data_IF_642788878608
#
_entry.id   IF_642788878608
#
_cell.length_a   1.000
_cell.length_b   1.000
_cell.length_c   1.000
_cell.angle_alpha   90.00
_cell.angle_beta   90.00
_cell.angle_gamma   90.00
#
_symmetry.space_group_name_H-M   'P 1'
#
loop_
_entity.id
_entity.type
_entity.pdbx_description
1 polymer ?
#
# COMPACT_ATOMS: atom_id res chain seq x y z
N UNK A 1 -8.58 0.19 -8.38
CA UNK A 1 -9.22 -0.02 -7.22
C UNK A 1 -8.55 0.59 -6.08
N UNK A 2 -9.36 0.56 -5.40
CA UNK A 2 -8.77 1.57 -4.05
C UNK A 2 -8.78 0.65 -2.34
N UNK A 3 -7.74 0.33 -2.28
CA UNK A 3 -7.51 -0.94 -0.95
C UNK A 3 -7.39 -0.02 0.15
N UNK A 4 -8.02 -0.80 1.12
CA UNK A 4 -7.83 -0.57 2.63
C UNK A 4 -7.96 -1.65 3.42
N UNK A 5 -7.74 -1.40 4.73
CA UNK A 5 -6.97 -2.18 5.41
C UNK A 5 -8.65 -1.95 7.04
N UNK A 6 -9.31 -3.51 7.07
CA UNK A 6 -9.98 -3.34 8.20
C UNK A 6 -9.75 -4.19 9.64
N UNK A 7 -10.18 -4.06 10.22
CA UNK A 7 -10.46 -5.03 11.17
C UNK A 7 -11.54 -5.97 11.41
N UNK A 8 -11.54 -7.80 10.89
CA UNK A 8 -12.19 -8.62 11.04
C UNK A 8 -13.13 -8.13 12.61
N UNK A 9 -14.60 -8.32 12.86
CA UNK A 9 -14.58 -8.24 14.27
C UNK A 9 -14.84 -9.67 14.79
N UNK A 10 -14.58 -10.80 13.91
CA UNK A 10 -14.71 -12.33 14.43
C UNK A 10 -13.50 -12.74 15.04
N UNK A 11 -12.21 -12.17 14.13
CA UNK A 11 -10.58 -12.66 14.67
C UNK A 11 -9.87 -11.44 15.34
N UNK A 12 -10.52 -10.74 14.96
CA UNK A 12 -9.25 -9.57 15.31
C UNK A 12 -8.42 -9.00 14.45
N UNK A 13 -8.07 -10.24 13.30
CA UNK A 13 -7.14 -9.79 12.47
C UNK A 13 -7.90 -8.56 11.07
N UNK A 14 -6.37 -8.04 11.12
CA UNK A 14 -6.35 -7.51 9.59
C UNK A 14 -6.14 -7.47 8.37
N UNK A 15 -7.30 -7.60 7.73
CA UNK A 15 -7.75 -7.83 6.36
C UNK A 15 -8.08 -6.43 5.20
N UNK A 16 -7.13 -6.57 4.21
CA UNK A 16 -7.31 -6.03 3.11
C UNK A 16 -8.58 -5.65 2.32
N UNK A 17 -9.18 -4.50 2.16
CA UNK A 17 -10.63 -4.77 0.98
C UNK A 17 -10.51 -3.96 0.36
N UNK A 18 -11.43 -3.73 -0.99
CA UNK A 18 -11.54 -2.72 -1.57
C UNK A 18 -12.99 -3.27 -2.07
N UNK A 19 -13.98 -2.62 -2.43
CA UNK A 19 -15.31 -2.29 -3.17
C UNK A 19 -15.27 -3.03 -4.42
N UNK A 20 -15.94 -3.46 -4.90
CA UNK A 20 -16.50 -4.18 -5.92
C UNK A 20 -17.32 -3.21 -6.90
N UNK A 21 -17.66 -4.03 -8.30
CA UNK A 21 -18.76 -2.72 -8.70
C UNK A 21 -20.19 -2.67 -8.53
N UNK A 22 -20.77 -3.41 -7.63
CA UNK A 22 -21.50 -3.39 -6.84
C UNK A 22 -21.61 -2.36 -5.49
N UNK A 23 -20.46 -1.37 -4.80
CA UNK A 23 -19.99 -1.57 -3.69
C UNK A 23 -20.11 -2.12 -2.47
N UNK A 24 -19.78 -3.20 -2.96
CA UNK A 24 -19.65 -4.29 -1.68
C UNK A 24 -18.36 -4.45 -1.41
N UNK A 25 -17.88 -4.20 -0.31
CA UNK A 25 -16.43 -4.84 -0.03
C UNK A 25 -16.48 -6.20 0.58
N UNK A 26 -15.43 -6.44 -0.82
CA UNK A 26 -14.64 -7.50 -0.64
C UNK A 26 -12.92 -7.72 -0.13
N UNK A 27 -12.67 -8.63 0.58
CA UNK A 27 -11.40 -9.06 0.98
C UNK A 27 -10.90 -8.86 -0.62
N UNK A 28 -9.83 -8.32 -0.26
CA UNK A 28 -8.21 -7.80 -1.52
C UNK A 28 -7.25 -8.63 -1.03
N UNK A 29 -6.72 -9.87 -1.78
CA UNK A 29 -5.09 -10.51 -1.88
C UNK A 29 -4.56 -10.45 -3.10
N UNK A 30 -2.90 -10.04 -2.45
CA UNK A 30 -2.43 -9.93 -3.40
C UNK A 30 -1.60 -11.51 -4.51
N UNK A 31 -2.64 -11.28 -5.66
CA UNK A 31 -1.79 -12.44 -6.57
C UNK A 31 -1.03 -11.93 -7.75
N UNK A 32 0.12 -12.16 -7.55
CA UNK A 32 0.97 -12.25 -9.10
C UNK A 32 1.51 -10.46 -9.13
N UNK A 33 2.00 -9.70 -7.81
CA UNK A 33 2.01 -8.09 -7.98
C UNK A 33 0.99 -7.54 -7.71
N UNK A 34 -0.46 -8.26 -8.04
CA UNK A 34 -1.63 -7.82 -7.89
C UNK A 34 -2.39 -7.57 -7.07
N UNK A 35 -3.47 -6.57 -6.95
CA UNK A 35 -4.20 -7.11 -5.81
C UNK A 35 -5.87 -7.71 -6.58
N UNK A 36 -6.10 -8.67 -6.21
CA UNK A 36 -7.34 -9.16 -6.83
C UNK A 36 -8.88 -9.13 -5.82
N UNK A 37 -9.44 -9.21 -6.18
CA UNK A 37 -11.01 -9.32 -4.86
C UNK A 37 -11.32 -10.87 -4.81
N UNK A 38 -11.38 -11.45 -3.38
CA UNK A 38 -11.87 -12.54 -3.33
C UNK A 38 -13.70 -12.54 -3.12
N UNK A 39 -14.39 -13.67 -3.05
CA UNK A 39 -15.50 -13.65 -2.36
C UNK A 39 -15.68 -13.55 -1.40
N UNK A 40 -14.83 -12.98 -0.42
CA UNK A 40 -15.09 -12.91 1.04
C UNK A 40 -15.65 -11.55 1.26
N UNK A 41 -16.66 -11.26 1.55
CA UNK A 41 -17.51 -10.19 2.46
C UNK A 41 -16.68 -9.52 3.35
N UNK A 42 -16.43 -7.99 3.86
CA UNK A 42 -15.54 -7.70 4.54
C UNK A 42 -16.30 -6.50 5.29
N UNK A 43 -16.73 -6.60 6.34
CA UNK A 43 -17.11 -5.41 7.53
C UNK A 43 -16.24 -4.64 7.51
N UNK A 44 -16.64 -3.62 6.43
CA UNK A 44 -15.67 -2.21 6.46
C UNK A 44 -16.26 -1.08 7.64
N UNK A 45 -16.87 -1.14 8.86
CA UNK A 45 -17.42 0.25 10.11
C UNK A 45 -15.95 -0.30 10.97
N UNK A 46 -15.06 -1.35 10.76
CA UNK A 46 -13.99 -1.20 11.87
C UNK A 46 -12.67 -0.95 10.59
N UNK A 47 -12.14 0.06 10.85
CA UNK A 47 -10.88 0.67 10.44
C UNK A 47 -10.12 0.39 10.73
N UNK A 48 -9.00 -0.48 10.20
CA UNK A 48 -7.54 -1.10 10.69
C UNK A 48 -6.88 0.25 11.32
N UNK A 49 -6.01 0.58 12.33
CA UNK A 49 -5.03 1.41 12.25
C UNK A 49 -3.81 1.20 11.72
N UNK A 50 -2.91 2.23 10.87
CA UNK A 50 -1.90 2.40 10.47
C UNK A 50 -1.88 1.92 8.85
N UNK A 51 -1.02 1.45 8.35
CA UNK A 51 -0.48 1.16 6.99
C UNK A 51 -1.76 0.50 6.16
N UNK A 52 -2.00 0.38 4.63
CA UNK A 52 -3.07 -0.45 4.37
C UNK A 52 -2.60 -2.09 4.29
N UNK A 53 -0.90 -2.02 3.90
CA UNK A 53 -0.96 -3.57 3.80
C UNK A 53 0.69 -3.49 4.48
N UNK A 54 1.42 -4.88 4.95
CA UNK A 54 2.52 -4.96 6.06
C UNK A 54 3.79 -5.39 4.93
N UNK A 55 4.38 -4.30 4.62
CA UNK A 55 5.72 -4.80 3.52
C UNK A 55 6.85 -6.10 4.48
N UNK A 56 7.12 -6.35 3.29
CA UNK A 56 8.28 -7.02 3.83
C UNK A 56 9.23 -6.53 3.49
N UNK A 57 9.63 -5.41 2.84
CA UNK A 57 10.71 -4.34 2.53
C UNK A 57 10.04 -3.11 1.90
N UNK A 58 10.69 -2.32 2.02
CA UNK A 58 10.56 -0.86 1.10
C UNK A 58 11.57 -0.27 0.55
N UNK A 59 11.61 0.04 -0.46
CA UNK A 59 12.41 0.76 -1.50
C UNK A 59 11.92 1.91 -1.91
N UNK A 60 12.48 3.06 -1.45
CA UNK A 60 12.53 4.59 -1.59
C UNK A 60 13.23 4.86 -2.91
N UNK A 61 12.97 5.48 -3.72
CA UNK A 61 13.59 6.58 -4.80
C UNK A 61 13.97 7.91 -3.96
N UNK A 62 15.22 8.47 -4.11
CA UNK A 62 15.72 9.98 -4.20
C UNK A 62 15.75 10.37 -5.20
N UNK A 63 15.27 11.88 -4.59
CA UNK A 63 15.58 12.87 -5.32
C UNK A 63 14.91 12.43 -7.11
N UNK A 64 13.74 12.40 -7.30
CA UNK A 64 12.62 11.69 -7.99
C UNK A 64 12.19 13.10 -8.65
N UNK A 65 12.66 14.46 -8.55
CA UNK A 65 11.67 15.72 -9.27
C UNK A 65 12.44 16.68 -9.74
N UNK A 66 12.53 16.86 -11.09
CA UNK A 66 13.44 17.15 -11.78
C UNK A 66 13.97 18.78 -11.21
N UNK A 67 13.30 19.40 -10.85
CA UNK A 67 13.19 20.74 -9.73
C UNK A 67 13.53 21.26 -8.72
N UNK A 68 13.44 20.17 -8.09
CA UNK A 68 13.61 20.09 -7.00
C UNK A 68 14.98 19.14 -6.42
N UNK A 69 15.39 18.57 -7.49
CA UNK A 69 16.85 18.16 -7.24
C UNK A 69 18.14 19.23 -7.78
N UNK A 70 17.77 20.27 -8.59
CA UNK A 70 18.41 21.67 -8.60
C UNK A 70 18.28 22.34 -7.38
N UNK A 71 17.44 22.09 -6.12
CA UNK A 71 17.75 22.54 -5.48
C UNK A 71 18.50 21.95 -3.93
N UNK A 72 18.84 20.90 -4.43
CA UNK A 72 19.74 20.43 -3.47
C UNK A 72 21.49 20.02 -4.23
N UNK A 73 21.31 21.36 -5.38
CA UNK A 73 22.35 21.07 -5.95
C UNK A 73 23.12 20.03 -6.76
N UNK A 74 22.37 19.06 -6.63
CA UNK A 74 22.63 17.58 -7.37
C UNK A 74 22.27 17.39 -8.76
N UNK A 75 23.21 16.81 -9.44
CA UNK A 75 22.80 16.94 -11.13
C UNK A 75 21.98 16.03 -11.22
N UNK A 76 21.16 16.06 -12.43
CA UNK A 76 20.56 15.21 -13.21
C UNK A 76 20.87 13.86 -12.73
N UNK A 77 20.12 12.91 -11.90
CA UNK A 77 20.53 11.59 -11.87
C UNK A 77 20.37 10.82 -13.22
N UNK A 78 21.02 9.98 -14.26
CA UNK A 78 21.13 9.18 -14.82
C UNK A 78 19.83 8.14 -14.68
N UNK A 79 20.34 7.73 -13.72
CA UNK A 79 19.35 6.13 -12.93
C UNK A 79 18.61 6.58 -11.37
N UNK A 80 17.79 6.06 -11.27
CA UNK A 80 17.33 6.02 -10.03
C UNK A 80 17.66 6.02 -8.87
N UNK A 81 17.68 6.62 -7.85
CA UNK A 81 18.69 6.24 -6.83
C UNK A 81 17.76 5.57 -6.16
N UNK A 82 18.26 4.62 -4.51
CA UNK A 82 17.30 3.42 -4.52
C UNK A 82 18.02 3.28 -3.23
N UNK A 83 16.89 3.31 -1.80
CA UNK A 83 17.38 3.22 -0.40
C UNK A 83 16.51 2.69 -0.08
N UNK A 84 16.56 1.46 1.10
CA UNK A 84 15.72 0.95 1.86
C UNK A 84 15.61 1.51 3.35
N UNK A 85 14.50 1.24 3.78
CA UNK A 85 13.73 1.50 4.80
C UNK A 85 13.09 0.38 5.75
N UNK A 86 13.62 0.07 6.88
CA UNK A 86 12.79 -0.85 8.00
C UNK A 86 11.43 -0.46 7.77
N UNK A 87 10.36 -1.67 7.71
CA UNK A 87 9.03 -2.04 7.62
C UNK A 87 8.72 -1.05 8.98
N UNK A 88 9.57 -1.79 9.93
CA UNK A 88 8.96 -0.76 11.27
C UNK A 88 9.19 0.44 11.45
N UNK A 89 9.58 0.99 10.97
CA UNK A 89 9.84 3.06 10.08
C UNK A 89 8.80 3.71 10.53
#
# INVERSE_FOLDING_TARGET
MRVFAFTDPATGQRVAAAQDAAGVWREAIINAGRFALTERVVDHRHPAPGAPFTPRAIFCAGVNYADHAKEFGSPQQAHPTIFMKNPAS
#
